data_IF_912882825044
#
_entry.id   IF_912882825044
#
_cell.length_a   1.000
_cell.length_b   1.000
_cell.length_c   1.000
_cell.angle_alpha   90.00
_cell.angle_beta   90.00
_cell.angle_gamma   90.00
#
_symmetry.space_group_name_H-M   'P 1'
#
loop_
_entity.id
_entity.type
_entity.pdbx_description
1 polymer ?
#
# COMPACT_ATOMS: atom_id res chain seq x y z
N UNK A 1 21.73 14.28 -12.31
CA UNK A 1 21.92 14.14 -13.28
C UNK A 1 20.99 12.38 -13.51
N UNK A 2 20.75 11.47 -12.65
CA UNK A 2 20.31 10.32 -13.02
C UNK A 2 19.01 10.11 -12.80
N UNK A 3 18.22 11.40 -12.26
CA UNK A 3 17.01 11.39 -11.55
C UNK A 3 16.12 12.00 -12.93
N UNK A 4 16.57 12.37 -13.99
CA UNK A 4 15.96 13.53 -15.01
C UNK A 4 15.82 12.69 -16.27
N UNK A 5 16.19 11.31 -16.04
CA UNK A 5 15.66 10.90 -17.40
C UNK A 5 14.05 10.34 -17.35
N UNK A 6 13.31 10.91 -18.51
CA UNK A 6 12.34 11.04 -18.48
C UNK A 6 11.45 9.34 -18.58
N UNK A 7 12.17 8.38 -19.36
CA UNK A 7 11.60 7.05 -19.42
C UNK A 7 11.97 6.40 -17.74
N UNK A 8 13.20 6.56 -16.51
CA UNK A 8 12.65 6.56 -15.43
C UNK A 8 11.82 6.76 -14.94
N UNK A 9 11.27 8.30 -15.00
CA UNK A 9 10.09 8.84 -14.51
C UNK A 9 8.77 7.86 -14.77
N UNK A 10 8.47 7.60 -16.27
CA UNK A 10 7.55 7.05 -16.81
C UNK A 10 7.12 5.89 -15.92
N UNK A 11 8.70 5.00 -16.00
CA UNK A 11 8.34 3.10 -15.51
C UNK A 11 8.24 3.35 -14.17
N UNK A 12 8.77 4.64 -13.71
CA UNK A 12 8.44 5.00 -11.47
C UNK A 12 6.69 4.74 -11.66
N UNK A 13 6.55 6.23 -12.36
CA UNK A 13 5.06 6.47 -12.19
C UNK A 13 4.08 5.43 -12.50
N UNK A 14 4.60 4.69 -13.85
CA UNK A 14 3.45 3.35 -14.02
C UNK A 14 2.98 2.24 -13.45
N UNK A 15 4.67 2.23 -12.98
CA UNK A 15 4.95 1.02 -12.25
C UNK A 15 4.59 1.17 -10.66
N UNK A 16 4.23 2.11 -10.10
CA UNK A 16 3.91 2.26 -8.43
C UNK A 16 2.56 2.64 -8.90
N UNK A 17 2.06 3.24 -9.52
CA UNK A 17 0.39 3.15 -9.51
C UNK A 17 -0.08 1.71 -9.41
N UNK A 18 0.47 1.01 -10.58
CA UNK A 18 0.06 -0.53 -10.44
C UNK A 18 0.09 -0.99 -9.48
N UNK A 19 1.70 -1.05 -8.99
CA UNK A 19 1.76 -1.31 -7.59
C UNK A 19 0.79 -0.90 -6.21
N UNK A 20 0.42 0.89 -6.40
CA UNK A 20 -0.36 0.98 -5.58
C UNK A 20 -2.01 0.19 -5.62
N UNK A 21 -2.13 0.25 -6.67
CA UNK A 21 -3.63 -0.52 -6.89
C UNK A 21 -3.53 -1.73 -6.27
N UNK A 22 -2.65 -2.77 -6.25
CA UNK A 22 -2.54 -4.04 -6.08
C UNK A 22 -2.35 -4.11 -4.19
N UNK A 23 -1.57 -3.26 -3.89
CA UNK A 23 -1.27 -2.86 -2.42
C UNK A 23 -2.82 -2.56 -2.01
N UNK A 24 -3.67 -2.17 -2.64
CA UNK A 24 -5.08 -1.24 -2.18
C UNK A 24 -5.52 -2.64 -2.39
N UNK A 25 -5.83 -3.43 -3.43
CA UNK A 25 -6.23 -4.88 -3.53
C UNK A 25 -6.14 -5.63 -1.92
N UNK A 26 -4.94 -6.10 -1.95
CA UNK A 26 -4.67 -6.44 -0.43
C UNK A 26 -5.17 -5.76 0.87
N UNK A 27 -5.19 -4.64 0.96
CA UNK A 27 -5.23 -3.65 2.13
C UNK A 27 -6.48 -4.00 2.41
N UNK A 28 -7.82 -3.61 1.03
CA UNK A 28 -8.77 -3.78 1.53
C UNK A 28 -9.40 -5.05 1.99
N UNK A 29 -8.80 -6.12 1.04
CA UNK A 29 -9.19 -7.61 1.85
C UNK A 29 -8.88 -7.85 3.03
N UNK A 30 -7.45 -7.31 3.46
CA UNK A 30 -6.78 -7.50 5.19
C UNK A 30 -7.99 -6.82 6.19
N UNK A 31 -8.36 -5.17 5.54
CA UNK A 31 -8.95 -4.53 6.60
C UNK A 31 -10.96 -5.02 6.42
N UNK A 32 -10.99 -6.02 5.73
CA UNK A 32 -12.29 -6.19 5.58
C UNK A 32 -13.56 -5.27 4.70
N UNK A 33 -12.84 -4.70 3.93
CA UNK A 33 -13.65 -3.67 3.75
C UNK A 33 -14.73 -4.01 2.42
N UNK A 34 -16.03 -3.25 2.36
CA UNK A 34 -16.73 -3.25 1.68
C UNK A 34 -16.56 -3.88 0.05
N UNK A 35 -17.18 -5.11 -0.29
CA UNK A 35 -16.96 -5.31 -1.33
C UNK A 35 -18.10 -5.28 -2.67
N UNK A 36 -19.00 -4.37 -1.95
CA UNK A 36 -20.46 -3.98 -2.68
C UNK A 36 -20.14 -2.76 -2.96
N UNK A 37 -18.99 -2.10 -2.12
CA UNK A 37 -18.84 -0.51 -2.83
C UNK A 37 -18.16 -0.64 -4.44
N UNK A 38 -18.42 0.69 -4.79
CA UNK A 38 -17.51 1.03 -6.13
C UNK A 38 -16.31 0.95 -6.30
N UNK A 39 -15.68 1.03 -5.63
CA UNK A 39 -14.56 1.55 -5.78
C UNK A 39 -13.88 0.46 -5.66
N UNK A 40 -14.00 -0.70 -4.44
CA UNK A 40 -13.63 -1.80 -4.24
C UNK A 40 -13.87 -2.36 -5.14
N UNK A 41 -14.93 -2.61 -6.24
CA UNK A 41 -15.51 -3.37 -7.14
C UNK A 41 -14.42 -2.97 -8.18
N UNK A 42 -14.20 -1.61 -8.57
CA UNK A 42 -13.21 -1.19 -9.38
C UNK A 42 -11.36 -1.66 -9.14
N UNK A 43 -11.16 -2.11 -7.66
CA UNK A 43 -9.55 -2.43 -7.82
C UNK A 43 -9.89 -4.17 -8.08
N UNK A 44 -10.93 -4.67 -7.30
CA UNK A 44 -11.00 -5.53 -7.82
C UNK A 44 -10.67 -6.29 -9.29
N UNK A 45 -11.72 -5.57 -10.00
CA UNK A 45 -11.60 -5.92 -11.40
C UNK A 45 -10.20 -5.77 -11.73
N UNK A 46 -9.49 -4.68 -11.73
CA UNK A 46 -8.34 -3.95 -12.51
C UNK A 46 -7.18 -5.07 -11.89
N UNK A 47 -7.44 -5.60 -10.77
CA UNK A 47 -6.03 -6.96 -10.29
C UNK A 47 -6.76 -8.22 -10.86
N UNK A 48 -7.99 -8.87 -10.71
CA UNK A 48 -7.97 -9.47 -11.16
C UNK A 48 -7.34 -10.64 -11.91
N UNK A 49 -7.29 -10.08 -13.72
CA UNK A 49 -5.94 -10.84 -14.79
C UNK A 49 -4.91 -11.37 -13.76
N UNK A 50 -4.24 -10.84 -13.57
CA UNK A 50 -3.35 -11.23 -13.01
C UNK A 50 -3.14 -12.29 -11.89
N UNK A 51 -4.41 -12.15 -10.72
CA UNK A 51 -4.74 -12.72 -9.71
C UNK A 51 -4.92 -13.89 -10.18
N UNK A 52 -5.91 -13.71 -10.62
CA UNK A 52 -6.62 -15.61 -11.16
C UNK A 52 -5.81 -16.72 -11.77
N UNK A 53 -5.05 -16.35 -12.49
CA UNK A 53 -3.83 -17.54 -12.74
C UNK A 53 -2.80 -17.52 -11.53
N UNK A 54 -2.54 -16.45 -10.61
CA UNK A 54 -1.46 -16.67 -9.31
C UNK A 54 -1.92 -17.71 -8.86
N UNK A 55 -3.70 -17.54 -8.15
CA UNK A 55 -4.45 -18.37 -7.22
C UNK A 55 -4.34 -19.69 -7.40
N UNK A 56 -4.27 -20.22 -8.72
CA UNK A 56 -4.22 -21.68 -9.18
C UNK A 56 -2.79 -22.43 -8.61
N UNK A 57 -1.63 -21.48 -8.07
CA UNK A 57 -0.81 -22.13 -7.85
C UNK A 57 -0.76 -21.81 -6.11
N UNK A 58 -0.96 -20.40 -5.47
CA UNK A 58 -0.84 -20.27 -4.66
C UNK A 58 -2.31 -19.81 -3.62
N UNK A 59 -2.41 -20.96 -2.35
CA UNK A 59 -3.48 -20.76 -1.93
C UNK A 59 -3.26 -19.85 -0.94
N UNK A 60 -4.70 -19.18 -0.48
CA UNK A 60 -4.90 -18.16 0.42
C UNK A 60 -4.86 -18.71 1.56
N UNK A 61 -4.22 -18.20 2.75
CA UNK A 61 -3.77 -18.56 3.49
C UNK A 61 -4.72 -17.57 4.87
N UNK A 62 -5.50 -18.10 5.61
CA UNK A 62 -6.53 -17.39 6.77
C UNK A 62 -7.60 -16.49 6.03
N UNK A 63 -6.96 -14.81 6.20
CA UNK A 63 -7.47 -13.54 6.14
C UNK A 63 -6.69 -13.27 5.29
N UNK A 64 -5.45 -14.02 4.60
CA UNK A 64 -4.56 -12.97 4.00
C UNK A 64 -4.39 -13.56 2.67
N UNK A 65 -5.01 -12.50 1.36
CA UNK A 65 -4.34 -12.87 0.04
C UNK A 65 -3.20 -13.32 -0.07
N UNK A 66 -2.53 -14.42 0.08
CA UNK A 66 -1.23 -14.90 -0.23
C UNK A 66 -0.99 -14.01 -1.98
N UNK A 67 -2.03 -14.45 -2.68
CA UNK A 67 -1.33 -13.85 -4.13
C UNK A 67 -1.30 -12.75 -4.34
N UNK A 68 -2.06 -11.73 -3.75
CA UNK A 68 -2.33 -10.24 -3.44
C UNK A 68 -0.40 -9.74 -3.67
N UNK A 69 -0.15 -10.68 -1.84
CA UNK A 69 1.36 -10.14 -1.91
C UNK A 69 2.61 -10.61 -2.59
N UNK A 70 1.83 -12.02 -3.66
CA UNK A 70 2.98 -12.08 -4.18
C UNK A 70 2.86 -11.45 -5.53
N UNK A 71 1.75 -11.06 -5.86
CA UNK A 71 1.80 -10.25 -6.81
C UNK A 71 2.25 -8.41 -6.72
N UNK A 72 2.13 -8.44 -5.77
CA UNK A 72 2.98 -7.24 -5.42
C UNK A 72 4.44 -7.16 -5.05
N UNK A 73 5.20 -8.37 -4.76
CA UNK A 73 6.09 -8.86 -4.64
C UNK A 73 6.37 -8.48 -6.92
N UNK A 74 5.97 -9.32 -7.46
CA UNK A 74 6.59 -9.50 -8.14
C UNK A 74 6.11 -8.28 -9.33
N UNK A 75 5.43 -7.40 -8.77
CA UNK A 75 5.15 -6.22 -9.85
C UNK A 75 6.20 -5.34 -9.39
N UNK A 76 7.21 -5.12 -8.33
CA UNK A 76 7.67 -4.35 -7.74
C UNK A 76 9.36 -5.30 -8.08
N UNK A 77 9.26 -6.61 -8.26
CA UNK A 77 10.20 -6.97 -9.14
C UNK A 77 10.69 -6.82 -10.29
N UNK A 78 9.65 -6.33 -11.69
CA UNK A 78 9.32 -6.26 -12.44
C UNK A 78 9.87 -5.05 -12.40
N UNK A 79 9.31 -3.65 -11.70
CA UNK A 79 9.96 -2.45 -11.58
C UNK A 79 11.68 -2.09 -11.73
N UNK A 80 11.62 -3.00 -10.59
CA UNK A 80 13.53 -3.19 -10.19
C UNK A 80 14.06 -3.19 -11.31
N UNK A 81 13.89 -4.64 -11.70
CA UNK A 81 14.45 -5.36 -12.97
C UNK A 81 14.18 -4.15 -14.31
N UNK A 82 13.59 -3.51 -14.77
CA UNK A 82 13.36 -2.71 -15.85
C UNK A 82 14.00 -1.20 -15.31
N UNK A 83 14.17 -0.90 -14.54
CA UNK A 83 15.24 0.61 -13.83
C UNK A 83 16.33 -0.03 -13.95
N UNK A 84 16.75 -1.48 -13.10
CA UNK A 84 18.27 -1.77 -13.55
C UNK A 84 18.70 -1.94 -14.83
N UNK A 85 18.11 -2.27 -16.07
CA UNK A 85 18.08 -2.55 -17.25
C UNK A 85 18.41 -1.11 -17.83
N UNK A 86 17.24 -0.29 -17.49
CA UNK A 86 17.38 1.39 -18.35
C UNK A 86 18.85 1.93 -17.48
N UNK A 87 19.52 1.24 -16.36
CA UNK A 87 20.34 2.53 -16.08
C UNK A 87 22.37 1.52 -16.27
N UNK A 88 21.56 0.32 -16.50
CA UNK A 88 22.78 -0.73 -17.08
C UNK A 88 23.60 -1.04 -15.78
N UNK A 89 22.87 -1.26 -14.86
CA UNK A 89 23.25 -1.56 -13.29
C UNK A 89 23.02 -3.51 -13.07
N UNK A 90 23.77 -3.80 -12.92
CA UNK A 90 23.27 -5.49 -12.38
C UNK A 90 23.66 -5.53 -10.65
N UNK A 91 22.45 -5.56 -10.15
CA UNK A 91 22.27 -6.24 -8.97
C UNK A 91 22.83 -7.36 -8.42
N UNK A 92 23.51 -7.84 -7.43
CA UNK A 92 23.64 -9.24 -6.87
C UNK A 92 22.37 -9.49 -6.73
N UNK A 93 21.75 -11.28 -6.52
CA UNK A 93 20.81 -11.44 -6.18
C UNK A 93 19.83 -10.97 -4.74
N UNK A 94 20.74 -10.93 -3.83
CA UNK A 94 20.41 -10.29 -2.41
C UNK A 94 20.08 -9.14 -2.36
N UNK A 95 20.49 -7.88 -2.99
CA UNK A 95 20.67 -6.59 -3.04
C UNK A 95 19.11 -6.45 -3.80
N UNK A 96 18.78 -7.67 -4.65
CA UNK A 96 17.36 -7.82 -5.54
C UNK A 96 16.36 -7.86 -4.88
N UNK A 97 16.75 -8.50 -3.88
CA UNK A 97 15.26 -9.29 -2.87
C UNK A 97 15.59 -8.31 -1.79
N UNK A 98 16.35 -7.77 -1.19
CA UNK A 98 16.50 -6.79 -0.19
C UNK A 98 15.32 -5.51 -0.73
N UNK A 99 15.60 -5.14 -2.48
CA UNK A 99 15.11 -3.97 -2.68
C UNK A 99 13.69 -4.14 -3.49
N UNK A 100 13.22 -5.45 -3.36
CA UNK A 100 11.67 -5.85 -3.71
C UNK A 100 10.89 -5.90 -3.05
N UNK A 101 11.59 -6.19 -1.72
CA UNK A 101 10.92 -6.24 -0.13
C UNK A 101 10.45 -5.45 0.02
N UNK A 102 11.72 -4.82 0.19
CA UNK A 102 11.55 -3.11 1.45
C UNK A 102 10.82 -2.15 0.10
N UNK A 103 10.92 -2.02 -0.93
CA UNK A 103 9.67 -1.62 -1.95
C UNK A 103 8.73 -1.29 -1.70
N UNK A 104 7.92 -2.91 -1.64
CA UNK A 104 6.57 -3.68 -1.21
C UNK A 104 6.13 -2.74 -0.14
N UNK A 105 7.05 -3.04 0.96
CA UNK A 105 6.92 -2.23 2.61
C UNK A 105 6.54 -0.58 2.30
N UNK A 106 7.73 -0.52 1.45
CA UNK A 106 7.56 1.09 1.61
C UNK A 106 5.84 1.39 1.05
N UNK A 107 5.88 1.04 -0.03
CA UNK A 107 4.80 1.67 -0.89
C UNK A 107 3.74 1.42 -0.22
N UNK A 108 3.80 0.32 0.89
CA UNK A 108 2.65 -0.34 1.74
C UNK A 108 1.88 0.78 2.68
N UNK A 109 3.64 1.60 3.46
CA UNK A 109 3.55 2.69 4.46
C UNK A 109 2.68 3.40 3.42
N UNK A 110 3.23 4.01 2.50
CA UNK A 110 2.92 5.45 1.86
C UNK A 110 1.07 5.01 1.63
N UNK A 111 1.05 3.78 1.11
CA UNK A 111 -1.02 4.03 1.05
C UNK A 111 -1.25 4.11 2.47
N UNK A 112 -0.99 3.67 3.44
CA UNK A 112 -1.28 3.84 4.82
C UNK A 112 -1.13 5.51 5.19
N UNK A 113 -0.18 6.12 4.92
CA UNK A 113 -0.16 7.02 5.28
C UNK A 113 -0.97 8.39 4.28
N UNK A 114 -1.06 8.03 3.41
CA UNK A 114 -1.90 9.10 2.77
C UNK A 114 -3.76 8.60 2.64
N UNK A 115 -4.18 7.35 3.09
CA UNK A 115 -4.96 6.68 3.56
C UNK A 115 -5.72 7.41 5.14
N UNK A 116 -4.52 7.48 5.97
CA UNK A 116 -4.81 8.02 7.29
C UNK A 116 -4.90 9.54 6.97
N UNK A 117 -4.39 10.02 6.25
CA UNK A 117 -4.21 11.74 6.12
C UNK A 117 -5.59 12.07 5.57
N UNK A 118 -6.21 11.42 4.37
CA UNK A 118 -7.61 11.22 4.06
C UNK A 118 -8.60 11.54 5.23
N UNK A 119 -8.37 10.30 6.21
CA UNK A 119 -9.28 10.11 6.93
C UNK A 119 -9.11 11.11 8.07
N UNK A 120 -8.27 12.03 8.34
CA UNK A 120 -8.41 13.09 9.17
C UNK A 120 -8.82 14.50 8.85
N UNK A 121 -8.42 14.54 7.40
CA UNK A 121 -9.13 15.70 6.27
C UNK A 121 -10.50 15.08 6.35
N UNK A 122 -11.20 13.88 6.22
CA UNK A 122 -12.79 13.54 6.20
C UNK A 122 -13.49 13.63 6.91
N UNK A 123 -12.76 13.97 8.74
CA UNK A 123 -13.20 13.98 9.93
C UNK A 123 -13.56 15.11 10.73
N UNK A 124 -12.99 16.38 9.78
CA UNK A 124 -13.03 17.71 10.07
C UNK A 124 -14.07 18.16 9.35
N UNK A 125 -14.01 17.69 7.94
CA UNK A 125 -14.54 18.73 6.71
C UNK A 125 -15.69 18.02 5.97
N UNK A 126 -16.26 16.68 6.60
CA UNK A 126 -17.35 15.99 6.35
C UNK A 126 -17.89 14.72 7.48
N UNK A 127 -17.52 14.43 8.67
CA UNK A 127 -17.81 14.56 9.59
C UNK A 127 -18.99 13.11 9.43
N UNK A 128 -19.17 11.67 9.24
CA UNK A 128 -20.59 10.74 9.39
C UNK A 128 -20.90 10.91 7.67
N UNK A 129 -19.70 11.13 7.14
CA UNK A 129 -20.11 10.78 5.22
C UNK A 129 -20.55 9.70 4.81
N UNK A 130 -21.58 9.61 3.95
CA UNK A 130 -21.99 8.51 3.36
C UNK A 130 -21.25 8.15 2.02
N UNK A 131 -20.25 8.65 1.58
CA UNK A 131 -19.74 8.55 0.35
C UNK A 131 -18.60 7.26 0.17
N UNK A 132 -19.22 6.43 -0.79
CA UNK A 132 -18.23 5.31 -0.79
C UNK A 132 -16.65 5.54 -0.75
N UNK A 133 -16.24 6.44 -1.27
CA UNK A 133 -15.13 6.72 -1.02
C UNK A 133 -14.61 6.85 0.28
N UNK A 134 -15.20 7.60 1.40
CA UNK A 134 -15.27 8.17 2.29
C UNK A 134 -15.44 6.74 3.47
N UNK A 135 -16.12 6.58 3.66
CA UNK A 135 -16.47 4.72 3.89
C UNK A 135 -15.41 3.79 3.30
N UNK A 136 -14.50 3.85 2.82
CA UNK A 136 -13.59 2.85 2.30
C UNK A 136 -12.48 3.60 3.30
N UNK A 137 -12.32 4.53 3.32
CA UNK A 137 -10.46 5.19 3.67
C UNK A 137 -10.98 4.95 5.43
N UNK A 138 -12.27 4.69 5.77
CA UNK A 138 -12.08 4.71 7.38
C UNK A 138 -12.07 3.06 7.76
N UNK A 139 -12.56 2.47 6.74
CA UNK A 139 -12.29 0.65 7.03
C UNK A 139 -10.77 0.27 6.57
N UNK A 140 -10.34 1.00 5.46
CA UNK A 140 -8.72 0.65 5.36
C UNK A 140 -7.89 1.46 6.65
N UNK A 141 -8.70 2.35 7.54
CA UNK A 141 -7.89 2.93 8.42
C UNK A 141 -8.24 2.23 9.55
N UNK A 142 -9.24 1.92 10.01
CA UNK A 142 -10.04 1.01 11.27
C UNK A 142 -8.92 -0.32 11.83
N UNK A 143 -8.53 -0.73 11.50
CA UNK A 143 -7.48 -1.72 11.87
C UNK A 143 -6.06 -0.92 12.79
N UNK A 144 -5.93 0.05 12.19
CA UNK A 144 -4.47 1.06 12.41
C UNK A 144 -5.11 1.78 13.67
N UNK A 145 -5.83 2.40 13.48
CA UNK A 145 -6.72 3.16 15.01
C UNK A 145 -7.47 1.93 16.30
N UNK A 146 -7.57 0.38 15.39
CA UNK A 146 -8.24 -0.23 16.85
C UNK A 146 -6.95 -0.65 17.54
N UNK A 147 -5.30 -1.00 16.95
CA UNK A 147 -4.51 -1.21 17.03
C UNK A 147 -3.77 -0.16 18.45
N UNK A 148 -4.17 0.92 17.52
CA UNK A 148 -3.30 2.47 18.24
C UNK A 148 -4.18 2.58 19.97
N UNK A 149 -5.39 2.22 19.61
CA UNK A 149 -6.57 2.37 20.91
C UNK A 149 -6.38 1.39 22.10
N UNK A 150 -5.28 0.35 21.65
CA UNK A 150 -4.84 -0.71 22.39
C UNK A 150 -3.86 -0.28 23.98
N UNK A 151 -3.53 1.22 23.35
CA UNK A 151 -2.49 1.51 24.00
C UNK A 151 -2.57 2.80 24.57
N UNK A 152 -3.24 3.72 23.64
CA UNK A 152 -3.34 5.04 24.12
C UNK A 152 -5.16 5.12 24.34
N UNK A 153 -5.36 4.98 25.27
CA UNK A 153 -7.40 5.89 25.81
C UNK A 153 -7.13 6.62 24.80
N UNK A 154 -8.90 7.15 24.44
CA UNK A 154 -9.18 8.41 23.78
C UNK A 154 -9.44 9.21 25.11
N UNK A 155 -8.82 10.44 24.89
CA UNK A 155 -8.83 11.97 26.00
C UNK A 155 -9.89 12.61 26.17
N UNK A 156 -10.89 12.33 26.12
CA UNK A 156 -12.45 13.52 26.16
C UNK A 156 -12.50 13.80 25.25
N UNK A 157 -12.73 12.68 24.22
CA UNK A 157 -13.11 13.39 22.56
C UNK A 157 -12.54 13.79 20.99
N UNK A 158 -11.18 14.05 21.95
CA UNK A 158 -10.00 14.22 20.90
C UNK A 158 -9.28 12.90 20.62
N UNK A 159 -9.16 12.21 19.47
CA UNK A 159 -8.84 10.90 19.22
C UNK A 159 -7.31 11.38 18.52
N UNK A 160 -6.31 11.60 19.64
CA UNK A 160 -4.70 11.78 19.66
C UNK A 160 -3.91 10.34 18.39
N UNK A 161 -4.69 9.33 18.25
CA UNK A 161 -4.05 8.07 17.66
C UNK A 161 -3.46 8.70 15.92
N UNK A 162 -4.14 9.08 15.48
CA UNK A 162 -3.92 9.96 14.10
C UNK A 162 -2.38 10.08 14.16
N UNK A 163 -1.95 11.09 15.06
CA UNK A 163 -0.69 11.81 15.69
C UNK A 163 0.53 10.51 15.50
N UNK A 164 0.04 9.81 16.73
CA UNK A 164 1.01 8.59 16.36
C UNK A 164 1.16 7.49 15.82
N UNK A 165 0.19 7.13 14.53
CA UNK A 165 -0.15 6.34 13.82
C UNK A 165 1.04 7.21 12.68
N UNK A 166 0.88 8.20 12.39
CA UNK A 166 1.73 8.60 11.42
C UNK A 166 3.49 8.94 11.77
N UNK A 167 3.67 9.49 12.90
CA UNK A 167 5.09 8.98 13.62
C UNK A 167 5.46 7.76 13.49
N UNK A 168 4.70 6.28 14.14
CA UNK A 168 5.36 5.23 13.54
C UNK A 168 5.57 5.16 12.20
N UNK A 169 4.11 5.31 11.26
CA UNK A 169 4.79 5.46 9.77
C UNK A 169 5.74 5.68 9.20
N UNK A 170 5.99 7.60 9.56
CA UNK A 170 7.21 7.87 9.45
C UNK A 170 8.54 7.38 9.56
N UNK A 171 8.39 6.92 11.04
CA UNK A 171 9.37 6.34 11.13
C UNK A 171 10.09 5.41 10.41
N UNK A 172 8.69 4.01 10.72
CA UNK A 172 8.58 3.27 9.41
C UNK A 172 9.89 3.74 8.54
N UNK A 173 8.90 4.00 7.91
CA UNK A 173 9.54 4.54 6.35
C UNK A 173 10.95 5.06 6.22
N UNK A 174 11.40 6.08 7.38
CA UNK A 174 12.69 6.50 7.52
C UNK A 174 13.75 5.38 7.17
N UNK A 175 13.71 4.16 7.73
CA UNK A 175 14.04 3.20 8.40
C UNK A 175 14.31 2.17 6.93
N UNK A 176 13.62 2.05 6.28
CA UNK A 176 12.95 1.47 5.19
C UNK A 176 13.66 2.58 3.50
N UNK A 177 13.73 3.34 3.66
CA UNK A 177 13.50 4.38 2.49
C UNK A 177 15.05 4.06 1.84
N UNK A 178 16.23 3.73 2.28
CA UNK A 178 17.60 3.35 1.82
C UNK A 178 17.75 2.41 0.70
N UNK A 179 16.70 1.18 1.27
CA UNK A 179 16.54 0.34 0.30
C UNK A 179 15.57 0.71 -0.72
N UNK A 180 15.01 1.41 -1.29
CA UNK A 180 13.75 1.76 -2.19
C UNK A 180 14.69 2.24 -3.38
N UNK A 181 14.75 1.89 -4.24
CA UNK A 181 14.74 2.05 -5.14
C UNK A 181 13.69 2.65 -6.52
#
# INVERSE_FOLDING_TARGET
>A
MMMDNPLILIVKTLGNLYLFIVLLRFVLQLSRADFYNPISQGIVKATSPLLKPLRKVIPSIGRVDTSSVVLALAVQAVILAILMAIVGYQLSAIHYVIYTLAGVAYHLLDLYFWAMLISVILSWVAPGSSHPGALLVMQICEPLYRFCHRFIPSLGGFDLSPIFIFLAITILKQFVAPFVI
#
